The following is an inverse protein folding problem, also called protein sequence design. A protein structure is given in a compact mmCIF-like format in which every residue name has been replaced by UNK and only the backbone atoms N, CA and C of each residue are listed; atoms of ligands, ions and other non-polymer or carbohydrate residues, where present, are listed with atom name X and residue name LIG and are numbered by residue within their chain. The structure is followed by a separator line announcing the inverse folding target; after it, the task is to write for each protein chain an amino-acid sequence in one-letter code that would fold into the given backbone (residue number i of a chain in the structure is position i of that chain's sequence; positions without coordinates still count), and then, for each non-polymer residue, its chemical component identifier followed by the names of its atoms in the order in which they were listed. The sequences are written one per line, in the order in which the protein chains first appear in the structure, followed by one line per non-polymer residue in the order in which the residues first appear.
data_IF_394608508059
#
_entry.id   IF_394608508059
#
_cell.length_a   1.000
_cell.length_b   1.000
_cell.length_c   1.000
_cell.angle_alpha   90.00
_cell.angle_beta   90.00
_cell.angle_gamma   90.00
#
_symmetry.space_group_name_H-M   'P 1'
#
loop_
_entity.id
_entity.type
_entity.pdbx_description
1 polymer ?
#
# COMPACT_ATOMS: atom_id res chain seq x y z
N UNK A 1 -73.50 -6.78 -46.61
CA UNK A 1 -74.64 -5.60 -45.93
C UNK A 1 -74.05 -6.51 -44.25
N UNK A 2 -74.15 -5.73 -42.86
CA UNK A 2 -73.48 -5.85 -41.67
C UNK A 2 -73.17 -7.34 -41.90
N UNK A 3 -72.19 -7.29 -41.10
CA UNK A 3 -71.60 -8.68 -40.12
C UNK A 3 -71.70 -8.21 -38.52
N UNK A 4 -71.74 -9.16 -37.88
CA UNK A 4 -72.44 -9.20 -36.47
C UNK A 4 -70.82 -10.30 -36.05
N UNK A 5 -70.55 -9.48 -34.88
CA UNK A 5 -69.66 -10.45 -33.86
C UNK A 5 -69.78 -11.08 -32.78
N UNK A 6 -68.79 -12.34 -32.48
CA UNK A 6 -68.69 -13.16 -31.17
C UNK A 6 -69.14 -14.16 -30.96
N UNK A 7 -68.78 -15.70 -31.04
CA UNK A 7 -67.86 -15.81 -29.57
C UNK A 7 -66.58 -16.56 -29.59
N UNK A 8 -65.31 -16.85 -28.59
CA UNK A 8 -64.71 -17.19 -28.57
C UNK A 8 -64.65 -18.67 -28.17
N UNK A 9 -63.42 -19.80 -28.57
CA UNK A 9 -62.33 -19.06 -27.26
C UNK A 9 -61.21 -20.53 -28.07
N UNK A 10 -60.53 -20.21 -26.78
CA UNK A 10 -59.23 -21.41 -26.85
C UNK A 10 -57.34 -20.98 -27.68
N UNK A 11 -56.97 -20.03 -26.39
CA UNK A 11 -55.18 -20.45 -26.52
C UNK A 11 -54.72 -21.58 -26.03
N UNK A 12 -53.77 -22.44 -26.37
CA UNK A 12 -52.95 -23.42 -26.66
C UNK A 12 -51.44 -22.47 -25.79
N UNK A 13 -50.87 -22.71 -24.70
CA UNK A 13 -49.76 -22.25 -24.57
C UNK A 13 -48.49 -22.56 -25.14
N UNK A 14 -48.08 -21.19 -25.10
CA UNK A 14 -46.43 -21.60 -25.32
C UNK A 14 -45.58 -21.35 -24.68
N UNK A 15 -44.26 -22.13 -24.30
CA UNK A 15 -43.21 -22.51 -23.41
C UNK A 15 -42.67 -20.94 -23.46
N UNK A 16 -42.58 -19.93 -21.96
CA UNK A 16 -41.89 -18.89 -21.39
C UNK A 16 -40.66 -20.43 -20.64
N UNK A 17 -39.30 -20.62 -22.02
CA UNK A 17 -38.07 -20.36 -21.65
C UNK A 17 -37.15 -19.06 -21.24
N UNK A 18 -37.23 -18.78 -19.09
CA UNK A 18 -37.23 -17.72 -19.08
C UNK A 18 -35.57 -18.02 -19.26
N UNK A 19 -34.54 -16.67 -20.12
CA UNK A 19 -33.00 -17.13 -20.28
C UNK A 19 -32.54 -15.64 -19.65
N UNK A 20 -33.28 -15.22 -18.29
CA UNK A 20 -33.16 -13.99 -17.27
C UNK A 20 -31.81 -14.52 -16.19
N UNK A 21 -32.15 -15.71 -15.65
CA UNK A 21 -31.25 -16.12 -14.82
C UNK A 21 -29.59 -16.20 -14.95
N UNK A 22 -29.35 -17.10 -16.09
CA UNK A 22 -27.91 -17.11 -16.40
C UNK A 22 -27.23 -15.90 -16.54
N UNK A 23 -27.72 -14.60 -17.46
CA UNK A 23 -27.13 -13.44 -17.63
C UNK A 23 -26.61 -13.13 -16.73
N UNK A 24 -27.77 -12.72 -15.52
CA UNK A 24 -27.51 -11.91 -14.16
C UNK A 24 -26.37 -12.31 -13.76
N UNK A 25 -25.80 -13.58 -13.16
CA UNK A 25 -25.31 -14.60 -12.71
C UNK A 25 -23.70 -14.21 -13.66
N UNK A 26 -23.93 -14.07 -14.64
CA UNK A 26 -22.96 -14.05 -15.45
C UNK A 26 -22.17 -12.58 -15.10
N UNK A 27 -22.91 -11.58 -15.18
CA UNK A 27 -22.58 -10.22 -15.13
C UNK A 27 -22.35 -9.83 -13.68
N UNK A 28 -23.01 -10.79 -12.30
CA UNK A 28 -22.67 -10.60 -11.31
C UNK A 28 -20.82 -11.54 -11.10
N UNK A 29 -21.01 -12.10 -11.75
CA UNK A 29 -19.43 -13.24 -11.84
C UNK A 29 -18.12 -12.19 -12.43
N UNK A 30 -18.91 -11.74 -13.00
CA UNK A 30 -17.43 -11.01 -14.55
C UNK A 30 -17.52 -9.50 -13.06
N UNK A 31 -18.66 -9.23 -12.31
CA UNK A 31 -18.23 -7.99 -11.57
C UNK A 31 -17.85 -8.22 -10.00
N UNK A 32 -17.34 -9.10 -9.74
CA UNK A 32 -16.98 -10.11 -8.51
C UNK A 32 -15.45 -10.69 -8.85
N UNK A 33 -15.26 -10.67 -10.05
CA UNK A 33 -13.33 -11.03 -10.40
C UNK A 33 -13.06 -10.08 -11.20
N UNK A 34 -13.63 -8.56 -11.11
CA UNK A 34 -13.05 -7.86 -11.58
C UNK A 34 -12.32 -6.84 -10.72
N UNK A 35 -11.41 -6.75 -9.96
CA UNK A 35 -9.76 -6.19 -9.46
C UNK A 35 -9.79 -5.69 -10.59
N UNK A 36 -9.98 -4.56 -11.66
CA UNK A 36 -10.07 -3.58 -12.84
C UNK A 36 -8.56 -3.12 -11.88
N UNK A 37 -7.14 -3.39 -12.73
CA UNK A 37 -5.99 -2.73 -12.13
C UNK A 37 -6.38 -0.80 -12.95
N UNK A 38 -5.43 -0.53 -11.97
CA UNK A 38 -5.48 0.95 -12.36
C UNK A 38 -5.36 1.29 -13.45
N UNK A 39 -6.14 2.01 -14.62
CA UNK A 39 -6.07 3.03 -15.69
C UNK A 39 -5.30 4.16 -15.41
N UNK A 40 -4.32 3.78 -14.58
CA UNK A 40 -2.63 4.74 -14.76
C UNK A 40 -2.50 4.89 -16.44
N UNK A 41 -2.57 5.41 -16.85
CA UNK A 41 -1.98 5.47 -18.29
C UNK A 41 -0.46 5.34 -18.23
N UNK A 42 0.39 4.14 -18.21
CA UNK A 42 1.46 4.25 -17.52
C UNK A 42 2.34 4.15 -18.90
N UNK A 43 3.48 5.31 -19.33
CA UNK A 43 3.45 5.12 -20.18
C UNK A 43 5.12 4.45 -20.55
N UNK A 44 5.47 3.89 -19.30
CA UNK A 44 6.37 2.97 -19.00
C UNK A 44 5.66 1.42 -19.57
N UNK A 45 4.78 1.42 -19.69
CA UNK A 45 3.85 0.05 -20.29
C UNK A 45 3.92 -0.07 -21.78
N UNK A 46 3.58 1.34 -22.21
CA UNK A 46 4.37 1.10 -23.54
C UNK A 46 4.74 0.77 -23.88
N UNK A 47 6.56 1.20 -24.04
CA UNK A 47 7.65 0.89 -24.01
C UNK A 47 8.02 -0.60 -23.48
N UNK A 48 8.96 -1.42 -24.41
CA UNK A 48 9.16 -2.78 -23.44
C UNK A 48 10.50 -2.47 -23.09
N UNK A 49 10.90 -3.50 -22.11
CA UNK A 49 12.24 -3.84 -21.08
C UNK A 49 13.39 -2.85 -21.62
N UNK A 50 13.74 -3.24 -22.89
CA UNK A 50 14.78 -2.79 -23.93
C UNK A 50 14.64 -1.67 -24.74
N UNK A 51 13.35 -1.45 -24.69
CA UNK A 51 13.45 0.05 -24.92
C UNK A 51 13.88 1.16 -23.92
N UNK A 52 13.33 0.77 -22.58
CA UNK A 52 13.50 1.70 -21.49
C UNK A 52 15.43 1.71 -21.12
N UNK A 53 15.48 0.88 -21.28
CA UNK A 53 16.95 -0.02 -21.17
C UNK A 53 17.59 0.62 -22.29
N UNK A 54 17.38 1.32 -23.37
CA UNK A 54 18.57 1.43 -24.50
C UNK A 54 19.62 2.25 -24.20
N UNK A 55 19.93 3.14 -23.30
CA UNK A 55 21.14 3.48 -22.78
C UNK A 55 22.20 2.94 -22.36
N UNK A 56 21.86 1.58 -21.42
CA UNK A 56 22.79 0.85 -21.52
C UNK A 56 23.18 0.06 -22.44
N UNK A 57 24.84 -0.55 -22.50
CA UNK A 57 25.59 -1.24 -23.36
C UNK A 57 25.04 -2.70 -23.83
N UNK A 58 24.25 -3.67 -25.09
CA UNK A 58 23.72 -4.72 -25.40
C UNK A 58 24.22 -5.73 -24.35
N UNK A 59 25.26 -6.28 -23.90
CA UNK A 59 25.65 -7.01 -23.07
C UNK A 59 24.92 -6.93 -21.73
N UNK A 60 25.37 -5.67 -21.09
CA UNK A 60 24.74 -5.38 -19.54
C UNK A 60 23.16 -5.14 -19.69
N UNK A 61 22.15 -4.43 -21.15
CA UNK A 61 21.29 -4.75 -21.07
C UNK A 61 20.46 -6.15 -21.22
N UNK A 62 20.92 -7.34 -21.69
CA UNK A 62 20.55 -8.42 -21.87
C UNK A 62 20.69 -9.62 -20.19
N UNK A 63 21.77 -9.21 -19.65
CA UNK A 63 22.04 -9.30 -18.26
C UNK A 63 20.90 -8.92 -16.84
N UNK A 64 20.82 -7.87 -17.24
CA UNK A 64 19.51 -6.25 -16.55
C UNK A 64 18.15 -7.35 -17.59
N UNK A 65 17.60 -7.44 -18.33
CA UNK A 65 16.14 -7.93 -18.82
C UNK A 65 16.05 -9.32 -18.36
N UNK A 66 17.35 -10.60 -18.59
CA UNK A 66 17.17 -11.68 -17.94
C UNK A 66 16.74 -11.63 -16.30
N UNK A 67 17.40 -10.96 -15.96
CA UNK A 67 17.52 -10.95 -14.31
C UNK A 67 16.07 -10.81 -14.03
N UNK A 68 15.47 -9.03 -14.34
CA UNK A 68 14.14 -9.06 -14.28
C UNK A 68 12.85 -9.92 -14.49
N UNK A 69 13.25 -10.64 -15.39
CA UNK A 69 12.35 -12.14 -16.08
C UNK A 69 12.49 -13.12 -14.83
N UNK A 70 13.71 -13.47 -14.74
CA UNK A 70 13.55 -14.33 -13.45
C UNK A 70 13.21 -13.94 -11.98
N UNK A 71 13.41 -12.38 -11.52
CA UNK A 71 12.86 -12.35 -10.61
C UNK A 71 11.29 -11.88 -10.35
N UNK A 72 10.52 -11.64 -11.27
CA UNK A 72 9.05 -11.54 -12.26
C UNK A 72 8.77 -14.00 -11.74
N UNK A 73 9.15 -14.04 -12.49
CA UNK A 73 9.28 -16.00 -11.93
C UNK A 73 8.85 -15.82 -10.91
N UNK A 74 9.89 -15.87 -9.95
CA UNK A 74 10.07 -16.28 -8.47
C UNK A 74 8.95 -15.41 -8.06
N UNK A 75 8.89 -13.92 -8.11
CA UNK A 75 7.57 -13.61 -7.44
C UNK A 75 5.91 -14.11 -8.19
N UNK A 76 6.26 -15.02 -9.34
CA UNK A 76 5.01 -15.61 -9.51
C UNK A 76 4.81 -17.10 -8.45
N UNK A 77 5.74 -17.58 -8.40
CA UNK A 77 5.81 -18.84 -7.81
C UNK A 77 5.78 -18.39 -6.11
N UNK A 78 5.87 -17.59 -5.52
CA UNK A 78 5.92 -16.72 -4.49
C UNK A 78 4.28 -16.24 -4.01
N UNK A 79 3.76 -15.77 -4.77
CA UNK A 79 2.83 -14.22 -4.71
C UNK A 79 1.36 -14.90 -5.58
N UNK A 80 1.72 -15.31 -6.85
CA UNK A 80 0.84 -15.94 -7.75
C UNK A 80 1.21 -14.68 -9.10
N UNK A 81 0.09 -14.72 -10.11
CA UNK A 81 0.65 -13.88 -11.21
C UNK A 81 -0.20 -12.70 -11.07
N UNK A 82 -0.70 -12.10 -9.59
CA UNK A 82 -1.03 -10.70 -9.26
C UNK A 82 0.07 -10.45 -8.78
N UNK A 83 1.11 -10.90 -7.80
CA UNK A 83 1.78 -10.31 -7.21
C UNK A 83 3.62 -10.34 -8.40
N UNK A 84 3.06 -11.44 -9.10
CA UNK A 84 4.52 -11.11 -10.02
C UNK A 84 4.17 -10.22 -11.25
N UNK A 85 3.29 -9.53 -11.06
CA UNK A 85 2.55 -8.60 -12.40
C UNK A 85 2.78 -6.65 -11.36
N UNK A 86 2.59 -7.48 -9.90
CA UNK A 86 3.46 -5.80 -9.21
C UNK A 86 4.51 -5.80 -8.96
N UNK A 87 5.68 -7.00 -8.94
CA UNK A 87 7.05 -6.85 -8.65
C UNK A 87 7.77 -6.85 -9.94
N UNK A 88 7.17 -6.87 -11.56
CA UNK A 88 6.99 -6.31 -12.32
C UNK A 88 7.18 -5.13 -12.95
N UNK A 89 5.76 -4.68 -12.48
CA UNK A 89 5.70 -3.10 -12.20
C UNK A 89 6.34 -2.36 -11.61
N UNK A 90 6.77 -2.40 -10.58
CA UNK A 90 7.54 -1.70 -9.70
C UNK A 90 9.09 -1.87 -10.10
N UNK A 91 9.73 -2.63 -10.91
CA UNK A 91 10.53 -2.78 -11.26
C UNK A 91 10.91 -2.24 -12.46
N UNK A 92 10.05 -2.16 -13.43
CA UNK A 92 9.77 -1.52 -14.79
C UNK A 92 9.71 -0.02 -14.47
N UNK A 93 9.30 0.20 -13.63
CA UNK A 93 9.27 1.56 -12.87
C UNK A 93 10.36 2.15 -12.37
N UNK A 94 10.82 1.94 -11.50
CA UNK A 94 12.34 1.86 -11.15
C UNK A 94 13.56 2.03 -12.17
N UNK A 95 13.66 1.13 -12.98
CA UNK A 95 14.09 0.94 -14.06
C UNK A 95 14.01 2.28 -15.22
N UNK A 96 12.72 2.69 -15.29
CA UNK A 96 12.20 3.58 -16.02
C UNK A 96 13.11 4.95 -15.23
N UNK A 97 12.58 4.98 -14.36
CA UNK A 97 12.83 6.67 -13.66
C UNK A 97 14.27 6.84 -13.44
N UNK A 98 15.32 6.01 -13.16
CA UNK A 98 16.41 5.63 -13.88
C UNK A 98 16.85 6.31 -15.01
N UNK A 99 16.53 5.63 -15.78
CA UNK A 99 16.98 5.76 -17.75
C UNK A 99 16.01 7.20 -17.91
N UNK A 100 15.67 8.02 -17.20
CA UNK A 100 14.95 9.53 -17.55
C UNK A 100 15.55 10.13 -16.09
N UNK A 101 16.12 10.25 -15.82
CA UNK A 101 17.06 10.91 -14.60
C UNK A 101 15.60 11.32 -13.56
N UNK A 102 14.66 10.52 -13.86
CA UNK A 102 13.27 10.84 -12.33
C UNK A 102 14.00 10.24 -11.31
N UNK A 103 13.02 10.81 -10.02
CA UNK A 103 13.20 9.86 -8.82
C UNK A 103 13.09 8.84 -8.57
N UNK A 104 14.44 8.15 -8.52
CA UNK A 104 14.44 6.27 -8.08
C UNK A 104 15.06 6.34 -6.91
N UNK A 105 14.82 4.19 -6.16
CA UNK A 105 15.07 4.15 -5.31
C UNK A 105 16.99 3.97 -5.50
N UNK A 106 17.03 3.34 -6.49
CA UNK A 106 18.57 3.41 -6.56
C UNK A 106 19.23 3.96 -7.77
N UNK A 107 20.44 4.13 -8.07
CA UNK A 107 21.47 4.92 -8.90
C UNK A 107 21.35 3.69 -10.29
N UNK A 108 21.52 2.93 -10.24
CA UNK A 108 21.66 1.64 -11.42
C UNK A 108 20.19 0.53 -11.26
N UNK A 109 20.45 -0.20 -12.13
CA UNK A 109 19.42 -1.14 -12.12
C UNK A 109 19.99 -2.37 -11.90
N UNK A 110 21.11 -2.57 -11.74
CA UNK A 110 21.69 -3.83 -11.09
C UNK A 110 21.38 -3.85 -9.39
N UNK A 111 21.44 -2.90 -8.72
CA UNK A 111 21.36 -2.71 -7.51
C UNK A 111 19.84 -3.00 -6.98
N UNK A 112 18.97 -2.58 -8.12
CA UNK A 112 17.17 -2.55 -8.00
C UNK A 112 17.32 -3.96 -7.82
N UNK A 113 17.68 -4.56 -8.76
CA UNK A 113 17.54 -6.23 -8.90
C UNK A 113 17.95 -6.61 -7.82
N UNK A 114 19.46 -6.72 -7.38
CA UNK A 114 19.82 -6.92 -6.34
C UNK A 114 19.05 -7.45 -5.08
N UNK A 115 18.59 -5.83 -4.60
CA UNK A 115 17.79 -5.81 -3.72
C UNK A 115 16.66 -6.38 -3.58
N UNK A 116 16.13 -6.48 -5.04
CA UNK A 116 14.70 -7.09 -5.28
C UNK A 116 14.91 -9.17 -4.81
N UNK A 117 15.81 -9.15 -5.52
CA UNK A 117 16.34 -10.61 -5.33
C UNK A 117 16.68 -10.79 -3.62
N UNK A 118 17.01 -10.08 -2.97
CA UNK A 118 17.07 -10.64 -1.42
C UNK A 118 15.81 -10.36 -0.71
N UNK A 119 15.29 -9.90 -0.88
CA UNK A 119 13.61 -9.17 -0.40
C UNK A 119 12.81 -10.92 -0.95
N UNK A 120 12.89 -11.15 -2.29
CA UNK A 120 11.76 -12.50 -2.48
C UNK A 120 12.58 -13.95 -1.97
N UNK A 121 14.03 -13.51 -2.05
CA UNK A 121 14.75 -15.05 -1.17
C UNK A 121 13.97 -15.25 0.18
N UNK A 122 13.92 -13.92 1.09
CA UNK A 122 13.76 -14.04 2.53
C UNK A 122 12.09 -14.07 2.55
N UNK A 123 11.10 -13.52 1.39
CA UNK A 123 9.82 -13.94 1.38
C UNK A 123 9.94 -15.67 0.95
N UNK A 124 10.50 -16.45 0.05
CA UNK A 124 10.53 -17.50 -0.66
C UNK A 124 10.96 -18.11 1.21
N UNK A 125 11.96 -18.25 2.15
CA UNK A 125 11.77 -18.55 2.90
C UNK A 125 11.17 -18.69 4.14
N UNK A 126 10.35 -17.48 4.09
CA UNK A 126 8.93 -17.42 4.99
C UNK A 126 8.06 -18.36 4.09
N UNK A 127 7.83 -18.35 3.19
CA UNK A 127 6.97 -19.01 2.46
C UNK A 127 6.96 -20.49 2.73
N UNK A 128 8.52 -21.35 2.83
CA UNK A 128 8.73 -22.60 3.01
C UNK A 128 8.99 -23.18 4.72
N UNK A 129 8.73 -22.19 5.18
CA UNK A 129 8.54 -22.04 6.80
C UNK A 129 10.01 -22.30 7.46
N UNK A 130 11.02 -21.45 7.10
CA UNK A 130 12.08 -21.32 7.10
C UNK A 130 12.47 -19.74 7.64
N UNK A 131 13.38 -20.04 8.56
CA UNK A 131 13.64 -18.72 9.09
C UNK A 131 14.11 -18.27 8.19
N UNK A 132 13.75 -16.41 7.65
CA UNK A 132 14.65 -15.24 6.73
C UNK A 132 15.90 -14.76 6.91
N UNK A 133 16.73 -14.87 6.22
CA UNK A 133 18.12 -14.14 6.54
C UNK A 133 17.11 -12.41 6.26
N UNK A 134 17.70 -11.94 7.32
CA UNK A 134 17.02 -10.38 7.01
C UNK A 134 18.58 -9.23 7.37
N UNK A 135 19.45 -9.94 7.62
CA UNK A 135 20.40 -8.93 7.65
C UNK A 135 21.02 -7.95 7.15
N UNK A 136 20.58 -8.00 5.47
CA UNK A 136 20.72 -7.43 4.60
C UNK A 136 19.44 -6.48 4.35
N UNK A 137 18.23 -6.38 4.63
CA UNK A 137 17.14 -5.97 4.53
C UNK A 137 16.87 -4.89 5.41
N UNK A 138 16.18 -3.43 4.78
CA UNK A 138 15.96 -2.51 5.80
C UNK A 138 14.48 -2.79 6.45
N UNK A 139 14.77 -3.93 7.69
CA UNK A 139 13.73 -4.12 8.33
C UNK A 139 13.66 -3.05 9.68
N UNK A 140 12.61 -3.14 10.39
CA UNK A 140 12.73 -3.08 11.84
C UNK A 140 10.98 -3.89 12.41
N UNK A 141 11.78 -5.36 12.34
CA UNK A 141 10.70 -6.17 12.94
C UNK A 141 10.16 -6.28 14.13
N UNK A 142 11.49 -5.66 15.23
CA UNK A 142 11.04 -5.50 17.05
C UNK A 142 10.39 -4.45 16.90
N UNK A 143 9.88 -3.30 16.16
CA UNK A 143 8.75 -2.40 16.18
C UNK A 143 7.54 -2.96 15.59
N UNK A 144 7.29 -3.87 15.06
CA UNK A 144 6.11 -4.01 14.35
C UNK A 144 5.95 -5.00 15.15
N UNK A 145 6.29 -6.34 15.15
CA UNK A 145 5.82 -7.76 15.95
C UNK A 145 5.20 -7.41 17.15
N UNK A 146 5.50 -6.50 18.14
CA UNK A 146 4.44 -5.88 18.89
C UNK A 146 3.07 -5.61 18.94
N UNK A 147 3.30 -5.10 17.91
CA UNK A 147 1.84 -4.85 17.51
C UNK A 147 1.09 -5.32 16.43
N UNK A 148 1.40 -6.41 15.50
CA UNK A 148 1.13 -7.42 14.81
C UNK A 148 -0.93 -7.60 14.63
N UNK A 149 -1.32 -7.57 16.01
CA UNK A 149 -2.57 -7.55 16.21
C UNK A 149 -3.39 -6.61 15.88
N UNK A 150 -3.00 -5.71 16.60
CA UNK A 150 -3.15 -4.08 16.31
C UNK A 150 -3.01 -3.69 14.73
N UNK A 151 -2.35 -3.89 13.94
CA UNK A 151 -2.10 -4.10 12.62
C UNK A 151 -2.93 -4.44 11.85
N UNK A 152 -3.23 -5.76 12.06
CA UNK A 152 -4.19 -6.61 11.42
C UNK A 152 -6.00 -5.81 11.50
N UNK A 153 -5.61 -5.81 13.39
CA UNK A 153 -7.42 -5.12 13.54
C UNK A 153 -7.54 -3.93 12.51
N UNK A 154 -6.71 -3.15 12.55
CA UNK A 154 -7.11 -1.73 11.57
C UNK A 154 -7.14 -1.80 10.16
N UNK A 155 -6.36 -2.77 9.60
CA UNK A 155 -6.09 -2.99 7.89
C UNK A 155 -7.37 -3.77 7.80
N UNK A 156 -7.80 -4.68 8.67
CA UNK A 156 -9.51 -5.17 8.59
C UNK A 156 -9.95 -4.15 8.65
N UNK A 157 -10.46 -3.48 9.96
CA UNK A 157 -11.43 -2.48 10.00
C UNK A 157 -11.48 -1.50 8.49
N UNK A 158 -10.83 -1.29 7.86
CA UNK A 158 -10.52 -0.25 6.85
C UNK A 158 -10.43 -1.46 5.15
N UNK A 159 -11.33 -2.79 5.59
CA UNK A 159 -10.58 -3.44 4.18
C UNK A 159 -9.67 -3.58 3.24
N UNK A 160 -8.28 -3.34 3.41
CA UNK A 160 -7.33 -3.70 2.87
C UNK A 160 -5.72 -4.30 3.48
N UNK A 161 -5.25 -5.23 2.65
CA UNK A 161 -3.90 -6.00 3.61
C UNK A 161 -3.43 -5.44 4.67
N UNK A 162 -3.00 -5.86 5.67
CA UNK A 162 -2.34 -5.90 6.68
C UNK A 162 -1.18 -5.41 6.84
N UNK A 163 -0.20 -6.36 5.24
CA UNK A 163 1.22 -6.33 4.84
C UNK A 163 1.42 -4.57 4.73
N UNK A 164 0.32 -3.72 4.38
CA UNK A 164 0.21 -2.46 3.86
C UNK A 164 0.76 -1.63 5.08
N UNK A 165 -0.02 -1.54 6.19
CA UNK A 165 -0.02 -0.82 7.05
C UNK A 165 1.45 -0.98 8.07
N UNK A 166 1.79 -2.55 8.40
CA UNK A 166 3.03 -2.76 8.62
C UNK A 166 4.00 -2.50 7.79
N UNK A 167 3.92 -2.03 6.91
CA UNK A 167 5.25 -1.69 5.81
C UNK A 167 5.49 0.03 6.52
N UNK A 168 4.42 0.20 6.60
CA UNK A 168 4.10 2.10 6.81
C UNK A 168 4.76 2.16 8.32
N UNK A 169 4.41 1.26 9.31
CA UNK A 169 5.31 1.11 10.90
C UNK A 169 6.59 0.79 10.54
N UNK A 170 6.76 -0.32 9.94
CA UNK A 170 8.51 -0.29 9.71
C UNK A 170 9.21 0.65 9.11
N UNK A 171 8.74 1.38 8.18
CA UNK A 171 9.44 2.78 7.41
C UNK A 171 9.91 3.64 8.70
N UNK A 172 8.61 4.23 9.16
CA UNK A 172 8.61 5.07 9.99
C UNK A 172 9.48 5.21 11.01
N UNK A 173 9.53 3.50 12.07
CA UNK A 173 10.40 3.30 13.14
C UNK A 173 11.87 2.84 12.71
N UNK A 174 12.13 2.57 11.18
CA UNK A 174 13.38 2.22 10.74
C UNK A 174 14.17 3.41 10.20
N UNK A 175 13.23 4.23 9.45
CA UNK A 175 14.12 6.30 9.71
C UNK A 175 13.93 6.68 11.06
N UNK A 176 13.14 6.32 11.99
CA UNK A 176 13.27 6.83 12.90
C UNK A 176 14.95 6.14 13.50
N UNK A 177 15.03 4.93 13.74
CA UNK A 177 16.13 3.98 14.53
C UNK A 177 17.66 4.88 13.89
N UNK A 178 17.31 5.27 12.21
CA UNK A 178 18.68 5.79 11.61
C UNK A 178 18.45 7.29 12.02
N UNK A 179 17.75 8.17 12.13
CA UNK A 179 18.11 9.25 12.48
C UNK A 179 18.73 9.73 14.04
N UNK A 180 18.10 8.56 14.96
CA UNK A 180 18.09 8.23 16.60
C UNK A 180 20.15 7.56 16.29
N UNK A 181 20.14 7.07 15.24
CA UNK A 181 21.71 6.59 14.97
C UNK A 181 22.65 7.80 14.56
N UNK A 182 21.78 8.45 13.68
CA UNK A 182 22.60 9.93 13.02
C UNK A 182 22.34 10.79 13.95
N UNK A 183 21.38 10.97 15.07
CA UNK A 183 21.84 11.89 15.95
C UNK A 183 22.41 11.96 17.13
N UNK A 184 22.69 10.62 17.47
CA UNK A 184 23.97 10.31 18.61
C UNK A 184 25.12 11.42 18.66
N UNK A 185 25.68 12.35 17.53
CA UNK A 185 26.26 12.91 16.93
C UNK A 185 25.62 14.01 16.95
N UNK A 186 24.56 14.48 17.10
CA UNK A 186 23.64 15.59 16.50
C UNK A 186 23.29 16.35 18.20
N UNK A 187 22.29 15.36 18.62
CA UNK A 187 21.87 15.28 19.42
C UNK A 187 22.88 16.35 20.88
N UNK A 188 24.05 15.93 21.23
CA UNK A 188 25.34 16.81 22.06
C UNK A 188 25.07 18.05 21.85
N UNK A 189 25.03 18.88 20.53
CA UNK A 189 25.04 20.07 20.38
C UNK A 189 23.32 20.42 19.71
N UNK A 190 22.20 19.72 20.03
CA UNK A 190 21.00 20.28 19.97
C UNK A 190 20.39 20.24 20.90
N UNK A 191 20.71 19.49 22.07
CA UNK A 191 20.59 19.69 23.16
C UNK A 191 21.07 20.71 23.73
N UNK A 192 22.21 21.55 23.85
CA UNK A 192 22.86 22.67 24.20
C UNK A 192 22.10 23.95 23.59
N UNK A 193 21.48 23.58 22.54
CA UNK A 193 20.82 24.93 21.76
C UNK A 193 19.17 24.80 22.37
N UNK A 194 18.46 23.65 22.65
CA UNK A 194 17.51 23.41 22.56
C UNK A 194 17.17 23.93 24.93
N UNK A 195 18.30 23.53 25.20
CA UNK A 195 18.47 24.47 26.93
C UNK A 195 18.30 25.81 26.78
N UNK A 196 19.43 26.34 25.72
CA UNK A 196 18.87 28.13 25.53
C UNK A 196 17.85 28.58 25.31
N UNK A 197 17.66 27.19 24.50
CA UNK A 197 15.70 28.38 23.50
C UNK A 197 14.67 27.83 24.66
N UNK A 198 15.00 26.73 26.18
CA UNK A 198 13.78 26.64 26.61
C UNK A 198 13.89 27.48 28.12
N UNK A 199 14.82 28.53 28.20
CA UNK A 199 15.16 29.54 29.40
C UNK A 199 14.40 30.92 28.83
N UNK A 200 14.30 30.81 27.61
CA UNK A 200 14.08 32.19 27.32
C UNK A 200 12.62 32.71 26.79
N UNK A 201 11.68 31.65 26.33
CA UNK A 201 10.64 31.73 25.58
C UNK A 201 9.52 31.15 25.84
N UNK A 202 9.56 30.78 27.13
CA UNK A 202 8.08 30.15 28.02
C UNK A 202 7.21 29.19 26.68
N UNK A 203 6.98 28.70 25.58
CA UNK A 203 6.80 28.12 24.85
C UNK A 203 7.07 26.59 25.05
N UNK A 204 6.60 25.49 25.57
CA UNK A 204 6.62 24.35 25.52
C UNK A 204 5.61 23.90 24.20
N UNK A 205 6.35 23.61 23.33
CA UNK A 205 5.98 22.68 22.10
C UNK A 205 5.64 22.82 20.74
N UNK A 206 6.65 23.46 20.25
CA UNK A 206 6.88 22.42 18.84
C UNK A 206 7.07 21.07 18.70
N UNK A 207 6.51 20.34 19.58
CA UNK A 207 6.19 18.97 20.12
C UNK A 207 5.91 18.57 18.98
N UNK A 208 6.54 17.98 18.16
CA UNK A 208 6.11 16.61 16.75
C UNK A 208 4.40 17.14 16.07
N UNK A 209 4.40 17.90 15.34
CA UNK A 209 3.14 17.64 14.31
C UNK A 209 2.40 15.94 14.48
N UNK A 210 3.22 15.04 14.23
CA UNK A 210 2.94 13.87 13.99
C UNK A 210 3.54 13.06 14.93
N UNK A 211 2.54 12.11 15.44
CA UNK A 211 2.69 11.05 16.96
C UNK A 211 2.54 9.79 16.64
N UNK A 212 2.81 9.25 17.35
CA UNK A 212 2.79 7.53 17.67
C UNK A 212 3.43 6.69 16.09
N UNK A 213 2.71 5.33 16.11
CA UNK A 213 3.54 4.35 15.26
C UNK A 213 4.15 4.35 13.78
N UNK A 214 2.56 5.49 13.66
CA UNK A 214 3.03 5.97 12.35
C UNK A 214 2.94 7.44 11.60
N UNK A 215 3.54 8.31 12.55
CA UNK A 215 3.51 9.63 12.75
C UNK A 215 2.19 10.41 11.29
N UNK A 216 1.03 9.93 12.11
CA UNK A 216 -0.08 10.28 12.25
C UNK A 216 -0.55 12.18 12.65
N UNK A 217 -0.97 12.55 12.24
CA UNK A 217 -1.07 14.11 12.40
C UNK A 217 -2.28 14.14 13.31
N UNK A 218 -2.29 15.13 14.36
CA UNK A 218 -3.44 15.29 15.04
C UNK A 218 -4.82 16.04 14.28
N UNK A 219 -4.04 17.30 13.03
CA UNK A 219 -5.16 17.67 12.38
C UNK A 219 -5.66 16.86 11.03
N UNK A 220 -4.66 15.68 10.51
CA UNK A 220 -5.43 14.43 9.70
C UNK A 220 -6.37 13.30 10.72
N UNK A 221 -5.90 13.81 11.90
CA UNK A 221 -7.01 12.46 13.00
C UNK A 221 -8.41 13.00 12.75
N UNK A 222 -8.37 14.24 13.40
CA UNK A 222 -9.94 14.72 13.34
C UNK A 222 -10.73 14.53 11.83
N UNK A 223 -9.73 14.90 10.83
CA UNK A 223 -10.50 14.57 9.69
C UNK A 223 -11.45 12.64 9.20
N UNK A 224 -10.64 11.96 10.33
CA UNK A 224 -10.88 10.33 9.71
C UNK A 224 -12.36 9.82 10.58
N UNK A 225 -13.16 10.72 11.16
CA UNK A 225 -14.24 10.83 11.69
C UNK A 225 -15.68 9.70 10.37
N UNK A 226 -15.52 10.86 9.05
CA UNK A 226 -16.87 10.64 8.73
C UNK A 226 -16.91 9.18 7.92
N UNK A 227 -15.47 8.34 7.57
CA UNK A 227 -14.64 7.13 6.90
C UNK A 227 -14.68 6.56 8.22
N UNK A 228 -14.38 6.11 8.88
CA UNK A 228 -14.63 5.39 10.28
C UNK A 228 -15.77 5.27 10.41
N UNK A 229 -16.58 5.57 10.65
CA UNK A 229 -18.48 5.43 10.66
C UNK A 229 -18.64 4.85 9.36
N UNK A 230 -18.55 4.98 8.13
CA UNK A 230 -18.70 4.22 6.88
C UNK A 230 -18.30 2.75 7.05
N UNK A 231 -17.32 2.55 8.19
CA UNK A 231 -16.53 1.32 8.21
C UNK A 231 -17.54 0.71 9.55
N UNK A 232 -17.53 1.18 10.12
CA UNK A 232 -18.23 0.60 11.41
C UNK A 232 -16.83 0.32 11.96
N UNK A 233 -15.36 1.26 12.19
CA UNK A 233 -14.52 0.89 12.69
C UNK A 233 -13.96 1.39 13.79
N UNK A 234 -14.36 2.31 14.63
CA UNK A 234 -14.06 2.91 15.61
C UNK A 234 -14.75 2.17 17.04
N UNK A 235 -13.50 1.55 17.30
CA UNK A 235 -14.36 1.21 19.17
C UNK A 235 -14.40 1.79 20.07
N UNK A 236 -13.74 3.21 20.14
CA UNK A 236 -14.13 3.95 21.40
C UNK A 236 -15.34 4.63 21.21
N UNK A 237 -16.02 4.60 22.62
CA UNK A 237 -17.26 5.32 22.81
C UNK A 237 -17.48 6.98 22.47
N UNK A 238 -16.48 7.53 22.12
CA UNK A 238 -16.87 9.35 21.65
C UNK A 238 -15.00 9.35 20.61
N UNK A 239 -15.50 10.16 19.32
CA UNK A 239 -14.45 9.93 18.48
C UNK A 239 -14.01 11.68 18.82
N UNK A 240 -12.39 11.59 19.01
CA UNK A 240 -11.77 13.36 19.28
C UNK A 240 -12.39 14.29 18.31
N UNK A 241 -12.53 15.39 19.24
CA UNK A 241 -13.58 16.39 18.60
C UNK A 241 -12.12 17.75 18.63
N UNK A 242 -11.04 17.57 19.97
CA UNK A 242 -10.41 18.68 19.76
C UNK A 242 -8.54 18.63 19.48
N UNK A 243 -7.76 19.29 19.60
CA UNK A 243 -6.49 18.90 19.12
C UNK A 243 -5.89 17.98 20.25
N UNK A 244 -6.30 18.33 21.35
CA UNK A 244 -5.95 17.34 23.06
C UNK A 244 -6.23 16.12 23.11
N UNK A 245 -7.76 16.28 22.91
CA UNK A 245 -8.35 14.52 22.60
C UNK A 245 -7.51 13.98 21.03
N UNK A 246 -7.38 14.51 20.63
CA UNK A 246 -6.63 14.04 19.00
C UNK A 246 -5.23 13.35 19.28
N UNK A 247 -4.50 14.12 20.33
CA UNK A 247 -3.45 13.66 20.41
C UNK A 247 -3.35 12.43 21.52
N UNK A 248 -3.95 12.22 22.57
CA UNK A 248 -4.01 11.73 23.29
C UNK A 248 -4.61 10.53 23.04
N UNK A 249 -5.44 10.35 22.03
CA UNK A 249 -5.63 9.20 20.78
C UNK A 249 -4.71 8.67 20.05
N UNK A 250 -3.81 9.63 19.74
CA UNK A 250 -2.47 9.28 19.16
C UNK A 250 -1.14 8.48 19.69
N UNK A 251 -1.39 9.06 20.99
CA UNK A 251 -0.82 8.09 22.16
C UNK A 251 -0.98 6.29 22.31
N UNK A 252 -2.25 6.14 21.81
CA UNK A 252 -2.63 4.32 21.92
C UNK A 252 -2.34 3.91 20.67
N UNK A 253 -1.52 3.19 20.44
CA UNK A 253 -0.68 2.39 19.09
C UNK A 253 -2.34 1.95 18.50
N UNK A 254 -3.51 1.13 19.18
CA UNK A 254 -4.35 0.43 18.17
C UNK A 254 -5.37 2.19 17.59
N UNK A 255 -5.12 3.31 17.94
CA UNK A 255 -6.18 4.52 17.59
C UNK A 255 -5.31 5.01 16.90
N UNK A 256 -3.90 5.30 16.87
CA UNK A 256 -2.95 5.73 15.86
C UNK A 256 -2.83 4.67 14.65
N UNK A 257 -3.18 3.33 14.85
CA UNK A 257 -3.36 2.32 13.56
C UNK A 257 -4.13 2.40 12.81
N UNK A 258 -5.45 2.81 13.87
CA UNK A 258 -6.57 2.73 13.10
C UNK A 258 -7.02 3.86 12.05
N UNK A 259 -6.19 5.25 12.56
CA UNK A 259 -6.71 6.99 12.62
C UNK A 259 -5.94 6.47 11.12
N UNK A 260 -4.48 6.43 10.96
CA UNK A 260 -3.51 5.61 10.26
C UNK A 260 -4.13 5.05 8.40
N UNK A 261 -5.14 3.70 9.05
CA UNK A 261 -5.41 3.44 8.16
C UNK A 261 -6.93 3.52 7.30
N UNK A 262 -7.44 4.53 8.14
CA UNK A 262 -8.49 5.57 7.57
C UNK A 262 -7.81 6.31 6.96
N UNK A 263 -7.15 7.31 6.69
CA UNK A 263 -6.31 8.33 6.34
C UNK A 263 -5.84 7.38 4.84
N UNK A 264 -4.85 6.47 5.03
CA UNK A 264 -4.78 5.59 4.15
C UNK A 264 -5.93 5.14 2.95
N UNK A 265 -6.96 4.81 3.49
CA UNK A 265 -8.06 4.25 2.66
C UNK A 265 -8.68 5.23 1.87
N UNK A 266 -8.67 6.55 1.98
CA UNK A 266 -9.20 7.65 1.53
C UNK A 266 -8.22 8.04 0.33
N UNK A 267 -6.82 7.91 0.30
CA UNK A 267 -5.92 8.03 -0.49
C UNK A 267 -6.19 6.62 -1.93
N UNK A 268 -6.47 5.50 -1.24
CA UNK A 268 -6.91 3.99 -2.20
C UNK A 268 -7.66 4.39 -3.38
N UNK A 269 -9.02 5.26 -2.29
CA UNK A 269 -9.83 5.18 -3.38
C UNK A 269 -9.99 6.66 -3.81
N UNK A 270 -9.12 7.51 -3.49
CA UNK A 270 -8.49 8.84 -4.47
C UNK A 270 -7.89 8.13 -5.80
N UNK A 271 -6.29 7.48 -5.39
CA UNK A 271 -5.89 6.93 -6.47
C UNK A 271 -6.43 5.82 -7.29
N UNK A 272 -7.74 4.96 -6.84
CA UNK A 272 -8.27 4.38 -8.21
C UNK A 272 -9.66 4.52 -8.08
N UNK A 273 -9.85 6.01 -8.29
CA UNK A 273 -10.98 6.69 -9.14
C UNK A 273 -12.71 5.98 -7.86
N UNK A 274 -12.03 5.74 -6.95
CA UNK A 274 -13.01 4.91 -6.27
C UNK A 274 -13.90 6.32 -5.54
N UNK A 275 -15.36 5.84 -5.49
CA UNK A 275 -15.89 6.77 -4.49
C UNK A 275 -15.66 7.29 -2.92
N UNK A 276 -15.86 8.37 -2.31
CA UNK A 276 -15.03 8.67 -1.09
C UNK A 276 -15.21 7.42 0.23
N UNK A 277 -16.80 7.15 -0.21
CA UNK A 277 -17.67 6.17 0.66
C UNK A 277 -17.54 4.59 0.12
N UNK A 278 -16.86 4.51 -0.91
CA UNK A 278 -16.63 2.93 -1.55
C UNK A 278 -15.78 2.18 0.00
N UNK A 279 -16.49 1.42 0.86
CA UNK A 279 -16.13 0.61 1.74
C UNK A 279 -15.69 -0.94 1.41
N UNK A 280 -15.60 -1.43 0.06
CA UNK A 280 -15.59 -3.07 -0.29
C UNK A 280 -13.83 -2.89 -0.20
N UNK A 281 -13.94 -4.29 -0.04
CA UNK A 281 -12.27 -4.87 0.28
C UNK A 281 -11.16 -4.65 -1.01
N UNK A 282 -9.97 -3.81 -1.13
CA UNK A 282 -9.27 -3.52 -1.81
C UNK A 282 -8.19 -4.66 -1.89
N UNK A 283 -7.98 -5.22 -2.97
CA UNK A 283 -7.53 -6.56 -3.05
C UNK A 283 -6.86 -6.03 -4.20
N UNK A 284 -4.96 -6.49 -4.38
CA UNK A 284 -4.17 -5.85 -5.29
C UNK A 284 -2.61 -5.48 -4.53
N UNK A 285 -1.93 -6.35 -5.08
CA UNK A 285 -0.44 -6.40 -4.61
C UNK A 285 0.18 -5.01 -4.86
N UNK A 286 -0.30 -4.15 -5.92
CA UNK A 286 -0.09 -3.10 -5.92
C UNK A 286 -0.03 -1.95 -4.64
N UNK A 287 -1.16 -2.17 -3.81
CA UNK A 287 -1.21 -1.90 -2.77
C UNK A 287 -0.09 -1.76 -1.72
N UNK A 288 0.72 -2.69 -1.57
CA UNK A 288 2.27 -2.82 -0.86
C UNK A 288 3.00 -1.35 -1.23
N UNK A 289 2.82 -0.88 -2.53
CA UNK A 289 3.70 0.24 -3.28
C UNK A 289 3.11 1.40 -2.80
N UNK A 290 1.64 1.38 -3.08
CA UNK A 290 0.78 2.81 -2.88
C UNK A 290 0.51 2.92 -1.44
N UNK A 291 0.38 2.09 -0.65
CA UNK A 291 0.15 2.73 0.62
C UNK A 291 1.86 3.57 1.27
N UNK A 292 2.60 2.99 1.92
CA UNK A 292 3.71 3.47 1.64
C UNK A 292 4.06 5.13 0.94
N UNK A 293 3.77 4.78 -0.25
CA UNK A 293 3.81 5.91 -1.47
C UNK A 293 3.33 6.90 -1.13
N UNK A 294 2.02 6.86 -0.86
CA UNK A 294 0.97 7.64 -0.36
C UNK A 294 1.43 8.37 0.82
N UNK A 295 1.54 7.25 1.76
CA UNK A 295 1.68 7.51 2.87
C UNK A 295 3.05 8.54 3.44
N UNK A 296 3.87 8.99 2.66
CA UNK A 296 5.07 9.27 3.22
C UNK A 296 4.93 10.70 1.78
N UNK A 297 4.96 10.68 0.70
CA UNK A 297 4.68 11.31 -0.31
C UNK A 297 4.21 11.45 -1.39
N UNK A 298 2.43 11.49 -1.03
CA UNK A 298 1.43 11.44 -2.18
C UNK A 298 2.03 12.34 -3.71
N UNK A 299 2.89 13.21 -3.15
CA UNK A 299 3.09 14.17 -4.77
C UNK A 299 4.16 13.14 -5.63
N UNK A 300 4.88 12.26 -5.07
CA UNK A 300 6.07 11.17 -5.71
C UNK A 300 4.80 10.40 -6.14
N UNK A 301 3.95 9.75 -5.21
CA UNK A 301 3.41 8.75 -5.79
C UNK A 301 2.13 8.58 -6.74
N UNK A 302 1.83 10.06 -7.33
CA UNK A 302 0.84 10.22 -8.12
C UNK A 302 2.04 10.20 -9.33
N UNK A 303 3.10 10.75 -9.34
CA UNK A 303 4.04 11.19 -10.46
C UNK A 303 4.96 9.51 -10.70
N UNK A 304 4.51 8.61 -9.90
CA UNK A 304 5.04 7.31 -9.92
C UNK A 304 6.71 7.21 -9.78
N UNK A 305 6.97 8.13 -9.09
CA UNK A 305 8.93 8.56 -8.58
C UNK A 305 8.62 6.70 -7.76
N UNK A 306 9.85 6.64 -7.17
CA UNK A 306 10.44 5.47 -6.82
C UNK A 306 11.57 6.28 -5.96
N UNK A 307 11.41 5.70 -4.66
CA UNK A 307 12.30 6.16 -3.63
C UNK A 307 12.40 4.84 -2.38
N UNK A 308 13.80 5.22 -1.65
CA UNK A 308 13.58 3.74 -0.44
C UNK A 308 12.73 3.60 0.06
N UNK A 309 11.72 4.32 0.63
CA UNK A 309 10.67 3.99 1.31
C UNK A 309 9.64 3.55 0.55
N UNK A 310 9.15 4.12 -0.57
CA UNK A 310 8.51 3.30 -1.30
C UNK A 310 8.84 1.90 -1.96
N UNK A 311 9.91 1.83 -2.66
CA UNK A 311 10.33 0.67 -3.13
C UNK A 311 10.52 -0.49 -1.86
N UNK A 312 11.20 -0.05 -0.95
CA UNK A 312 10.99 -1.14 -0.19
C UNK A 312 9.82 -1.74 1.15
N UNK A 313 9.04 -0.36 1.39
CA UNK A 313 7.67 -0.84 1.61
C UNK A 313 7.00 -1.57 0.99
N UNK A 314 6.74 -1.83 -0.84
CA UNK A 314 6.45 -2.54 -1.46
C UNK A 314 6.69 -3.68 -0.84
N UNK A 315 8.12 -3.94 -0.92
CA UNK A 315 8.40 -5.38 -0.64
C UNK A 315 8.21 -6.16 1.33
N UNK A 316 8.73 -4.78 1.98
CA UNK A 316 7.85 -5.22 3.16
C UNK A 316 6.62 -5.67 3.36
N UNK A 317 5.53 -4.89 2.96
CA UNK A 317 4.32 -5.36 2.49
C UNK A 317 4.03 -6.28 2.72
N UNK A 318 4.42 -6.82 0.77
CA UNK A 318 4.29 -8.82 0.82
C UNK A 318 4.49 -9.64 2.12
N UNK A 319 6.36 -9.24 2.50
CA UNK A 319 7.21 -9.44 3.70
C UNK A 319 5.75 -9.58 4.93
N UNK A 320 5.68 -9.22 5.66
CA UNK A 320 4.56 -9.07 6.81
C UNK A 320 3.10 -9.70 5.88
N UNK A 321 3.04 -9.52 5.14
CA UNK A 321 1.58 -9.89 5.17
C UNK A 321 1.76 -11.82 5.12
N UNK A 322 2.83 -12.04 4.43
CA UNK A 322 3.50 -13.64 4.31
C UNK A 322 3.59 -13.64 6.15
N UNK A 323 4.03 -12.98 6.72
CA UNK A 323 4.73 -13.39 8.28
C UNK A 323 3.25 -13.43 8.93
N UNK A 324 2.44 -12.42 8.93
CA UNK A 324 1.35 -12.28 9.20
C UNK A 324 0.01 -13.67 8.86
N UNK A 325 0.29 -13.82 8.17
CA UNK A 325 -0.48 -15.26 7.94
C UNK A 325 0.11 -16.80 8.38
N UNK A 326 1.66 -16.70 8.62
CA UNK A 326 1.72 -18.18 9.39
C UNK A 326 1.46 -18.05 11.13
N UNK A 327 0.71 -18.96 11.45
CA UNK A 327 0.62 -19.15 12.58
C UNK A 327 1.85 -19.38 13.44
#
# INVERSE_FOLDING_TARGET
MRTYPLPRPWARPANLRTPAVGAVLLVLLLLLGQGRPLPLAEPQQKLSLRQVLAHLEPYRREAVVREFLALKASAEILTGRPGARAVGRLLRLELYNQSYGRPSAFDDPEAALAASRRWLEALGSLKRGSPPDTRDLPLALQHVLPHREAIRRAAQGLHFPSGVLAAIVDNEQYGGDKALGLSRGIRSLADGLAESLSESTGSAGLLARTLGLAQMSWEDALKQQPRLARFAAWPYPTFPQTELEARQALEDPAANLLLTASRLRGYFNAALGLPRDHTRYLAGHWLYYLGPAWHNWPTGAQQQATWPYAFHGFFKGLFYQALFATR
#
